data_IF_492607140806
#
_entry.id   IF_492607140806
#
_cell.length_a   1.000
_cell.length_b   1.000
_cell.length_c   1.000
_cell.angle_alpha   90.00
_cell.angle_beta   90.00
_cell.angle_gamma   90.00
#
_symmetry.space_group_name_H-M   'P 1'
#
loop_
_entity.id
_entity.type
_entity.pdbx_description
1 polymer ?
#
# COMPACT_ATOMS: atom_id res chain seq x y z
N UNK A 1 9.32 -22.53 -13.75
CA UNK A 1 8.70 -22.05 -14.23
C UNK A 1 7.14 -21.39 -13.53
N UNK A 2 7.00 -22.50 -13.09
CA UNK A 2 5.17 -21.84 -11.85
C UNK A 2 5.08 -20.87 -11.23
N UNK A 3 6.95 -20.41 -10.03
CA UNK A 3 6.15 -19.45 -9.32
C UNK A 3 7.26 -17.86 -10.51
N UNK A 4 7.51 -18.14 -11.91
CA UNK A 4 7.49 -17.18 -11.95
C UNK A 4 6.12 -16.24 -12.50
N UNK A 5 5.69 -17.55 -13.28
CA UNK A 5 3.80 -17.31 -13.71
C UNK A 5 3.24 -16.58 -12.77
N UNK A 6 3.44 -17.28 -11.23
CA UNK A 6 2.78 -16.70 -10.47
C UNK A 6 2.91 -15.54 -9.45
N UNK A 7 4.36 -14.83 -9.43
CA UNK A 7 4.49 -13.85 -9.75
C UNK A 7 4.25 -12.74 -10.61
N UNK A 8 4.29 -12.88 -11.68
CA UNK A 8 3.93 -11.91 -12.95
C UNK A 8 2.07 -12.00 -12.81
N UNK A 9 1.34 -12.91 -12.64
CA UNK A 9 -0.36 -12.85 -12.04
C UNK A 9 -0.31 -12.30 -10.95
N UNK A 10 0.35 -12.23 -9.99
CA UNK A 10 0.52 -11.52 -9.04
C UNK A 10 0.34 -9.89 -8.74
N UNK A 11 1.55 -9.63 -9.56
CA UNK A 11 2.21 -8.47 -10.21
C UNK A 11 0.81 -7.42 -10.99
N UNK A 12 -0.03 -8.10 -12.12
CA UNK A 12 -0.55 -7.50 -12.93
C UNK A 12 -1.91 -7.89 -11.96
N UNK A 13 -2.48 -8.65 -11.49
CA UNK A 13 -3.71 -8.25 -11.09
C UNK A 13 -3.78 -8.00 -9.21
N UNK A 14 -2.92 -7.52 -8.66
CA UNK A 14 -2.36 -7.51 -6.87
C UNK A 14 -3.78 -6.24 -7.17
N UNK A 15 -3.46 -5.23 -7.92
CA UNK A 15 -3.74 -3.95 -7.71
C UNK A 15 -5.57 -3.83 -7.65
N UNK A 16 -5.55 -4.62 -9.03
CA UNK A 16 -7.40 -4.75 -9.03
C UNK A 16 -7.83 -5.64 -7.81
N UNK A 17 -7.41 -6.95 -7.35
CA UNK A 17 -7.57 -7.45 -6.43
C UNK A 17 -7.53 -6.53 -5.10
N UNK A 18 -6.97 -5.66 -4.32
CA UNK A 18 -6.76 -5.00 -3.70
C UNK A 18 -7.79 -3.61 -3.56
N UNK A 19 -7.05 -2.78 -4.82
CA UNK A 19 -9.12 -2.10 -4.89
C UNK A 19 -10.52 -2.79 -4.76
N UNK A 20 -10.75 -4.31 -5.35
CA UNK A 20 -11.86 -4.46 -4.93
C UNK A 20 -12.11 -4.87 -3.46
N UNK A 21 -11.31 -5.66 -3.04
CA UNK A 21 -10.64 -6.34 -1.86
C UNK A 21 -11.42 -4.98 -0.70
N UNK A 22 -10.67 -3.97 -0.45
CA UNK A 22 -10.26 -2.80 0.19
C UNK A 22 -11.61 -2.03 -0.21
N UNK A 23 -11.52 -1.34 -1.33
CA UNK A 23 -12.90 -0.97 -1.98
C UNK A 23 -13.85 -0.92 -1.65
N UNK A 24 -14.47 -2.48 -1.32
CA UNK A 24 -15.68 -3.12 -1.04
C UNK A 24 -15.71 -2.97 0.88
N UNK A 25 -15.09 -2.56 1.69
CA UNK A 25 -14.37 -2.88 2.71
C UNK A 25 -15.30 -1.47 3.65
N UNK A 26 -15.66 -1.64 4.52
CA UNK A 26 -16.10 -0.84 5.25
C UNK A 26 -14.64 -0.17 6.30
N UNK A 27 -14.58 1.41 6.30
CA UNK A 27 -13.40 1.78 6.83
C UNK A 27 -13.71 1.99 8.10
N UNK A 28 -12.86 2.33 9.31
CA UNK A 28 -12.99 3.33 10.66
C UNK A 28 -11.60 3.60 10.84
N UNK A 29 -11.54 4.68 10.10
CA UNK A 29 -10.40 5.56 10.61
C UNK A 29 -10.64 6.73 11.25
N UNK A 30 -9.55 6.71 12.56
CA UNK A 30 -9.32 7.90 13.92
C UNK A 30 -8.54 8.58 13.21
N UNK A 31 -8.84 10.14 13.83
CA UNK A 31 -7.72 10.75 12.96
C UNK A 31 -8.01 10.93 11.33
N UNK A 32 -8.90 10.95 10.97
CA UNK A 32 -8.79 11.35 9.15
C UNK A 32 -8.38 12.66 8.66
N UNK A 33 -7.95 12.94 8.20
CA UNK A 33 -7.39 14.59 7.48
C UNK A 33 -6.06 15.21 8.32
N UNK A 34 -5.61 14.20 9.62
CA UNK A 34 -4.17 14.52 9.87
C UNK A 34 -3.05 14.65 9.17
N UNK A 35 -3.17 13.76 8.51
CA UNK A 35 -1.81 13.77 7.22
C UNK A 35 -2.38 14.97 6.67
N UNK A 36 -3.40 15.30 5.88
CA UNK A 36 -3.31 16.71 4.78
C UNK A 36 -2.58 17.74 5.81
N UNK A 37 -3.56 18.03 6.91
CA UNK A 37 -3.11 18.77 8.06
C UNK A 37 -1.35 19.40 8.02
N UNK A 38 -0.92 17.91 9.12
CA UNK A 38 0.38 17.94 8.85
C UNK A 38 1.49 18.31 7.65
N UNK A 39 0.81 18.04 6.38
CA UNK A 39 1.33 18.26 5.33
C UNK A 39 1.67 19.82 4.31
N UNK A 40 0.32 20.32 5.13
CA UNK A 40 -0.02 21.51 4.47
C UNK A 40 0.39 22.59 5.89
N UNK A 41 0.77 22.02 6.77
CA UNK A 41 1.95 22.83 8.20
C UNK A 41 3.80 22.58 7.48
N UNK A 42 3.90 22.00 6.35
CA UNK A 42 5.25 21.45 5.92
C UNK A 42 6.06 20.85 6.53
N UNK A 43 5.36 19.46 7.32
CA UNK A 43 5.87 18.58 8.26
C UNK A 43 5.85 17.19 7.49
N UNK A 44 7.41 17.07 8.11
CA UNK A 44 7.51 15.54 7.61
C UNK A 44 6.87 14.27 7.61
N UNK A 45 6.66 13.35 7.53
CA UNK A 45 5.56 12.22 8.25
C UNK A 45 5.69 10.95 8.03
N UNK A 46 6.03 10.52 9.00
CA UNK A 46 6.54 8.72 8.79
C UNK A 46 5.24 7.98 9.17
N UNK A 47 4.64 6.88 8.15
CA UNK A 47 3.76 6.49 8.62
C UNK A 47 4.87 4.81 9.12
N UNK A 48 4.32 4.39 10.58
CA UNK A 48 4.54 3.39 10.96
C UNK A 48 3.05 2.56 11.53
N UNK A 49 3.49 1.14 10.76
CA UNK A 49 2.11 -0.18 10.09
C UNK A 49 2.93 -1.24 11.31
N UNK A 50 2.01 -1.96 11.55
CA UNK A 50 2.31 -2.94 12.71
C UNK A 50 2.37 -4.39 11.19
N UNK A 51 3.47 -5.06 11.19
CA UNK A 51 3.47 -5.66 9.91
C UNK A 51 2.03 -6.88 9.44
N UNK A 52 1.26 -7.53 10.51
CA UNK A 52 -0.12 -8.05 10.27
C UNK A 52 -1.01 -7.08 9.33
N UNK A 53 -0.91 -5.68 9.51
CA UNK A 53 -1.97 -4.95 8.95
C UNK A 53 -1.16 -3.88 8.14
N UNK A 54 0.01 -4.56 7.69
CA UNK A 54 0.31 -3.67 6.00
C UNK A 54 -0.62 -3.16 5.51
N UNK A 55 -1.40 -3.60 4.67
CA UNK A 55 -1.81 -3.77 3.32
C UNK A 55 -3.51 -2.98 3.81
N UNK A 56 -4.14 -3.53 4.59
CA UNK A 56 -4.91 -1.85 4.99
C UNK A 56 -4.15 -0.67 5.71
N UNK A 57 -3.28 -0.75 6.37
CA UNK A 57 -2.57 0.80 6.10
C UNK A 57 -1.91 1.58 5.40
N UNK A 58 -1.22 0.68 4.00
CA UNK A 58 -1.09 0.97 2.72
C UNK A 58 -2.10 1.32 2.01
N UNK A 59 -3.17 0.79 1.60
CA UNK A 59 -4.15 1.59 0.97
C UNK A 59 -4.94 2.51 1.25
N UNK A 60 -4.87 2.85 2.47
CA UNK A 60 -5.35 4.05 3.05
C UNK A 60 -4.21 5.48 2.97
N UNK A 61 -3.46 4.97 2.60
CA UNK A 61 -1.90 5.83 1.94
C UNK A 61 -1.83 6.21 0.49
N UNK A 62 -2.09 5.24 0.07
CA UNK A 62 -1.46 5.11 -1.63
C UNK A 62 -1.97 5.89 -2.34
N UNK A 63 -2.97 6.70 -2.19
CA UNK A 63 -3.39 7.60 -2.52
C UNK A 63 -3.01 8.96 -2.52
N UNK A 64 -1.79 8.78 -1.19
CA UNK A 64 -1.84 10.36 -0.37
C UNK A 64 0.01 10.06 -1.34
N UNK A 65 0.64 9.68 -2.17
CA UNK A 65 2.16 9.58 -2.36
C UNK A 65 2.82 9.29 -1.52
N UNK A 66 2.80 8.19 -1.26
CA UNK A 66 3.68 7.53 0.31
C UNK A 66 5.26 7.06 -0.53
N UNK A 67 6.55 7.66 0.15
CA UNK A 67 7.44 6.84 0.04
C UNK A 67 7.94 5.58 0.76
N UNK A 68 7.54 4.50 -0.32
CA UNK A 68 8.10 3.31 0.58
C UNK A 68 9.24 2.44 0.28
N UNK A 69 9.97 2.19 1.14
CA UNK A 69 10.83 1.56 1.49
C UNK A 69 10.90 -0.21 1.86
N UNK A 70 11.43 -1.40 0.60
CA UNK A 70 10.74 -2.63 1.13
C UNK A 70 12.13 -3.42 0.88
N UNK A 71 12.37 -4.70 1.86
CA UNK A 71 13.55 -5.56 1.66
C UNK A 71 13.73 -6.25 0.00
N UNK A 72 14.59 -6.59 0.12
CA UNK A 72 14.87 -7.55 -1.02
C UNK A 72 14.53 -8.70 -1.49
N UNK A 73 13.51 -9.32 -0.68
CA UNK A 73 12.85 -10.62 -0.80
C UNK A 73 11.53 -10.92 -1.38
N UNK A 74 11.30 -11.74 -2.12
CA UNK A 74 11.06 -12.08 -3.95
C UNK A 74 9.28 -11.37 -3.34
N UNK A 75 8.62 -11.26 -1.90
CA UNK A 75 7.39 -10.89 -1.55
C UNK A 75 7.60 -9.24 -1.78
N UNK A 76 8.72 -8.94 -1.08
CA UNK A 76 8.03 -7.36 -1.17
C UNK A 76 8.76 -6.90 -2.73
N UNK A 77 9.31 -7.68 -3.60
CA UNK A 77 9.21 -6.96 -4.71
C UNK A 77 8.00 -6.87 -5.30
N UNK A 78 7.47 -7.93 -4.86
CA UNK A 78 5.37 -8.28 -5.92
C UNK A 78 4.89 -6.78 -4.69
N UNK A 79 4.95 -6.80 -3.78
CA UNK A 79 4.10 -5.47 -3.04
C UNK A 79 4.93 -4.66 -3.73
N UNK A 80 6.34 -4.36 -4.01
CA UNK A 80 6.76 -2.65 -4.33
C UNK A 80 6.08 -2.57 -5.78
N UNK A 81 5.85 -3.66 -6.77
CA UNK A 81 5.35 -3.30 -7.88
C UNK A 81 4.10 -3.67 -8.14
N UNK A 82 3.47 -3.73 -7.02
CA UNK A 82 1.67 -3.44 -6.66
C UNK A 82 1.44 -1.90 -6.70
N UNK A 83 2.78 -1.59 -5.25
CA UNK A 83 2.86 -0.27 -4.62
C UNK A 83 2.85 0.74 -6.16
N UNK A 84 3.95 0.55 -6.83
CA UNK A 84 4.00 1.82 -7.98
C UNK A 84 2.83 1.66 -8.62
N UNK A 85 2.25 0.52 -8.91
CA UNK A 85 0.99 0.78 -9.39
C UNK A 85 -0.25 0.90 -9.18
N UNK A 86 -0.11 1.33 -7.27
CA UNK A 86 -1.29 1.80 -7.16
C UNK A 86 -1.72 3.35 -7.12
N UNK A 87 -0.34 3.93 -6.74
CA UNK A 87 -0.28 5.17 -6.85
C UNK A 87 0.44 5.70 -5.50
#
# INVERSE_FOLDING_TARGET
MKKKILFFLGVVFGKWILKFLYGTSRWHIEGDGQIEKLRAEGRSIIFAIWHGNLLPGYMYVADKQPYGVAGKHGDAEIISRIAIKLG
#
